data_IF_914869269217
#
_entry.id   IF_914869269217
#
_cell.length_a   1.000
_cell.length_b   1.000
_cell.length_c   1.000
_cell.angle_alpha   90.00
_cell.angle_beta   90.00
_cell.angle_gamma   90.00
#
_symmetry.space_group_name_H-M   'P 1'
#
loop_
_entity.id
_entity.type
_entity.pdbx_description
1 polymer ?
#
# COMPACT_ATOMS: atom_id res chain seq x y z
N UNK A 1 -14.51 -4.24 11.25
CA UNK A 1 -14.29 -3.55 12.45
C UNK A 1 -14.35 -1.92 12.24
N UNK A 2 -13.70 -1.68 11.22
CA UNK A 2 -13.77 0.22 11.33
C UNK A 2 -15.27 0.15 11.43
N UNK A 3 -16.15 -0.44 10.47
CA UNK A 3 -17.66 -0.36 10.34
C UNK A 3 -18.02 -0.58 11.87
N UNK A 4 -17.94 -1.53 12.66
CA UNK A 4 -18.77 -1.63 13.53
C UNK A 4 -17.96 -0.40 14.75
N UNK A 5 -17.10 0.42 14.36
CA UNK A 5 -16.55 1.23 15.96
C UNK A 5 -16.77 2.70 14.98
N UNK A 6 -17.65 2.20 14.18
CA UNK A 6 -18.25 3.84 13.20
C UNK A 6 -16.55 5.03 12.79
N UNK A 7 -15.52 4.29 13.25
CA UNK A 7 -14.68 4.90 11.97
C UNK A 7 -14.00 4.74 10.60
N UNK A 8 -14.17 5.70 10.07
CA UNK A 8 -14.49 6.18 8.19
C UNK A 8 -12.88 5.67 8.35
N UNK A 9 -12.15 6.06 8.69
CA UNK A 9 -10.58 6.23 8.53
C UNK A 9 -9.89 5.17 8.62
N UNK A 10 -10.61 3.93 9.03
CA UNK A 10 -9.65 2.70 9.04
C UNK A 10 -10.57 2.10 8.03
N UNK A 11 -11.93 2.70 7.38
CA UNK A 11 -12.31 1.85 6.28
C UNK A 11 -11.87 2.66 5.08
N UNK A 12 -11.74 3.93 4.65
CA UNK A 12 -10.69 3.96 3.93
C UNK A 12 -9.77 3.92 3.63
N UNK A 13 -8.83 4.21 4.20
CA UNK A 13 -7.43 3.69 4.44
C UNK A 13 -7.38 2.20 4.34
N UNK A 14 -8.25 1.33 4.89
CA UNK A 14 -8.33 -0.79 4.26
C UNK A 14 -9.00 -0.41 2.93
N UNK A 15 -9.58 0.21 2.41
CA UNK A 15 -10.18 -0.08 0.99
C UNK A 15 -8.91 0.68 -0.42
N UNK A 16 -8.27 1.75 -0.03
CA UNK A 16 -7.37 2.33 -0.32
C UNK A 16 -6.32 1.36 -0.57
N UNK A 17 -5.60 0.67 0.47
CA UNK A 17 -4.74 -0.67 0.61
C UNK A 17 -5.36 -2.02 0.02
N UNK A 18 -6.58 -2.16 -0.21
CA UNK A 18 -7.17 -3.57 -0.94
C UNK A 18 -7.29 -3.48 -1.93
N UNK A 19 -7.48 -2.03 -2.48
CA UNK A 19 -7.29 -1.40 -4.41
C UNK A 19 -6.34 -2.35 -4.86
N UNK A 20 -4.96 -1.99 -4.10
CA UNK A 20 -3.51 -1.92 -4.18
C UNK A 20 -3.48 -3.69 -5.16
N UNK A 21 -4.38 -4.60 -3.80
CA UNK A 21 -4.73 -5.59 -4.97
C UNK A 21 -4.91 -6.35 -5.99
N UNK A 22 -6.35 -5.14 -5.99
CA UNK A 22 -7.70 -5.23 -6.77
C UNK A 22 -7.06 -5.47 -7.99
N UNK A 23 -6.03 -4.21 -7.98
CA UNK A 23 -5.37 -3.74 -9.66
C UNK A 23 -4.40 -4.84 -9.87
N UNK A 24 -3.69 -5.00 -9.06
CA UNK A 24 -2.61 -6.47 -8.91
C UNK A 24 -3.42 -7.29 -10.08
N UNK A 25 -4.30 -8.26 -8.96
CA UNK A 25 -5.20 -9.21 -9.41
C UNK A 25 -5.83 -9.24 -11.31
N UNK A 26 -6.63 -7.97 -11.20
CA UNK A 26 -7.08 -7.65 -12.55
C UNK A 26 -5.56 -7.50 -13.73
N UNK A 27 -4.49 -6.78 -13.08
CA UNK A 27 -3.71 -6.78 -14.14
C UNK A 27 -3.53 -8.93 -14.44
N UNK A 28 -2.81 -9.28 -13.19
CA UNK A 28 -2.78 -10.48 -13.75
C UNK A 28 -3.92 -11.35 -14.44
N UNK A 29 -4.82 -11.89 -14.28
CA UNK A 29 -6.41 -11.53 -15.01
C UNK A 29 -6.51 -11.64 -16.01
N UNK A 30 -6.29 -10.40 -16.71
CA UNK A 30 -6.52 -9.98 -18.22
C UNK A 30 -5.08 -10.19 -18.89
N UNK A 31 -4.09 -11.25 -18.57
CA UNK A 31 -3.07 -11.23 -19.41
C UNK A 31 -1.72 -10.74 -19.67
N UNK A 32 -2.06 -9.23 -19.15
CA UNK A 32 -1.11 -8.18 -19.04
C UNK A 32 0.01 -8.56 -18.76
N UNK A 33 0.41 -9.19 -17.43
CA UNK A 33 1.14 -9.63 -16.84
C UNK A 33 1.33 -11.35 -17.42
N UNK A 34 2.01 -12.11 -17.90
CA UNK A 34 1.58 -13.69 -17.94
C UNK A 34 3.60 -14.16 -16.89
N UNK A 35 2.91 -15.02 -16.47
CA UNK A 35 4.40 -15.82 -15.68
C UNK A 35 4.71 -16.30 -17.03
N UNK A 36 4.63 -16.89 -17.98
CA UNK A 36 5.14 -17.67 -19.09
C UNK A 36 6.28 -16.52 -19.96
N UNK A 37 7.14 -16.61 -19.71
CA UNK A 37 7.98 -15.76 -20.50
C UNK A 37 9.31 -17.00 -21.51
N UNK A 38 9.63 -16.20 -22.60
CA UNK A 38 10.08 -16.94 -23.86
C UNK A 38 11.62 -16.03 -23.53
N UNK A 39 12.78 -16.62 -23.70
CA UNK A 39 13.95 -15.49 -22.70
C UNK A 39 13.71 -14.41 -24.03
N UNK A 40 13.60 -14.55 -25.38
CA UNK A 40 13.45 -13.13 -26.35
C UNK A 40 12.69 -12.04 -25.96
N UNK A 41 11.38 -12.52 -25.13
CA UNK A 41 10.96 -11.40 -24.72
C UNK A 41 10.91 -10.37 -23.21
N UNK A 42 11.74 -11.27 -22.45
CA UNK A 42 12.26 -11.25 -21.02
C UNK A 42 12.46 -9.75 -20.91
N UNK A 43 12.98 -8.88 -21.47
CA UNK A 43 12.91 -7.59 -21.16
C UNK A 43 11.54 -6.84 -21.26
N UNK A 44 10.72 -7.14 -21.94
CA UNK A 44 9.85 -6.24 -21.99
C UNK A 44 8.86 -6.95 -21.18
N UNK A 45 8.69 -8.20 -21.20
CA UNK A 45 8.04 -8.39 -19.87
C UNK A 45 7.59 -7.71 -18.61
N UNK A 46 9.44 -8.06 -18.33
CA UNK A 46 9.76 -7.62 -16.68
C UNK A 46 9.52 -5.77 -16.78
N UNK A 47 9.74 -5.23 -17.57
CA UNK A 47 9.68 -3.90 -18.00
C UNK A 47 8.56 -3.44 -17.58
N UNK A 48 7.29 -4.49 -18.31
CA UNK A 48 5.71 -3.89 -18.40
C UNK A 48 4.94 -4.49 -16.27
N UNK A 49 6.11 -5.65 -15.94
CA UNK A 49 5.52 -5.69 -14.21
C UNK A 49 6.29 -4.85 -13.70
N UNK A 50 7.36 -4.48 -13.92
CA UNK A 50 7.80 -3.75 -12.32
C UNK A 50 7.60 -1.78 -13.04
N UNK A 51 7.16 -1.45 -14.15
CA UNK A 51 6.20 -0.75 -14.90
C UNK A 51 5.13 -0.22 -13.92
N UNK A 52 4.26 -1.17 -14.51
CA UNK A 52 3.15 -1.18 -13.64
C UNK A 52 2.99 -1.19 -12.18
N UNK A 53 3.87 -1.90 -11.62
CA UNK A 53 3.92 -2.42 -9.96
C UNK A 53 4.23 -0.79 -9.33
N UNK A 54 5.29 -0.03 -10.40
CA UNK A 54 6.11 1.23 -9.85
C UNK A 54 4.32 2.08 -9.78
N UNK A 55 3.76 2.30 -10.99
CA UNK A 55 3.29 3.15 -11.75
C UNK A 55 1.48 2.99 -10.86
N UNK A 56 1.13 1.95 -10.06
CA UNK A 56 0.08 1.28 -8.89
C UNK A 56 0.98 2.00 -7.72
N UNK A 57 2.12 1.71 -7.53
CA UNK A 57 2.69 2.24 -6.25
C UNK A 57 2.69 3.54 -5.44
N UNK A 58 2.68 4.73 -6.76
CA UNK A 58 3.03 5.95 -7.25
C UNK A 58 1.14 6.67 -7.16
N UNK A 59 -0.04 5.45 -8.05
CA UNK A 59 -1.31 6.19 -8.08
C UNK A 59 -1.41 5.86 -6.28
N UNK A 60 -1.11 5.16 -5.84
CA UNK A 60 -1.55 5.19 -4.40
C UNK A 60 -0.81 5.36 -2.97
N UNK A 61 0.59 6.05 -3.67
CA UNK A 61 0.71 6.86 -2.92
C UNK A 61 0.18 8.82 -2.97
N UNK A 62 0.05 8.75 -4.32
CA UNK A 62 -0.77 10.63 -4.69
C UNK A 62 -2.20 10.13 -3.94
N UNK A 63 -3.27 9.33 -3.47
CA UNK A 63 -4.30 8.73 -3.05
C UNK A 63 -3.95 8.56 -1.14
N UNK A 64 -3.23 8.54 -0.81
CA UNK A 64 -2.70 8.61 0.75
C UNK A 64 -2.48 9.93 0.70
N UNK A 65 -1.72 10.41 -0.17
CA UNK A 65 -1.04 12.20 0.36
C UNK A 65 -2.37 13.08 0.67
N UNK A 66 -3.27 13.08 -0.16
CA UNK A 66 -4.23 13.75 -0.25
C UNK A 66 -5.77 12.71 0.45
N UNK A 67 -5.28 12.01 1.65
CA UNK A 67 -6.35 10.95 1.87
C UNK A 67 -7.73 11.60 2.90
N UNK A 68 -7.13 12.25 3.62
CA UNK A 68 -8.10 13.73 4.21
C UNK A 68 -8.77 14.20 3.66
N UNK A 69 -8.67 14.92 2.35
CA UNK A 69 -9.42 15.82 1.90
C UNK A 69 -9.99 14.79 0.98
N UNK A 70 -9.36 13.60 0.37
CA UNK A 70 -10.24 13.05 -0.72
C UNK A 70 -11.72 12.32 0.51
N UNK A 71 -11.03 12.12 1.53
CA UNK A 71 -12.29 11.34 2.55
C UNK A 71 -13.16 12.16 3.14
N UNK A 72 -12.86 13.50 3.23
CA UNK A 72 -13.83 14.96 3.51
C UNK A 72 -15.05 15.09 2.16
N UNK A 73 -14.36 14.75 1.16
CA UNK A 73 -15.12 15.37 0.08
C UNK A 73 -16.18 14.15 -0.03
N UNK A 74 -15.67 12.75 0.10
CA UNK A 74 -16.97 11.77 -0.51
C UNK A 74 -17.61 11.36 0.68
N UNK A 75 -17.06 11.63 2.51
CA UNK A 75 -18.05 11.77 3.52
C UNK A 75 -17.71 12.84 4.41
N UNK A 76 -18.64 14.16 4.25
CA UNK A 76 -19.03 15.14 4.66
C UNK A 76 -18.98 15.20 6.44
N UNK A 77 -20.12 14.14 6.60
CA UNK A 77 -20.96 13.92 7.51
C UNK A 77 -20.38 13.64 8.92
N UNK A 78 -19.18 12.76 8.09
CA UNK A 78 -18.11 12.18 9.73
C UNK A 78 -17.08 12.72 10.09
N UNK A 79 -16.73 11.93 11.18
CA UNK A 79 -15.58 12.91 11.64
C UNK A 79 -13.98 12.15 11.14
N UNK A 80 -13.34 13.10 10.26
CA UNK A 80 -12.27 12.92 9.63
C UNK A 80 -11.25 13.24 9.78
N UNK A 81 -10.08 12.38 10.62
CA UNK A 81 -8.88 13.12 10.98
C UNK A 81 -7.52 12.67 10.43
N UNK A 82 -6.53 12.88 10.33
CA UNK A 82 -4.86 12.36 10.07
C UNK A 82 -4.78 11.65 11.16
N UNK A 83 -4.57 10.14 10.73
CA UNK A 83 -3.72 9.26 12.29
C UNK A 83 -2.52 8.77 11.61
N UNK A 84 -1.81 7.92 12.40
CA UNK A 84 -0.72 7.76 12.44
C UNK A 84 -0.11 6.86 11.37
N UNK A 85 -1.26 6.65 10.67
CA UNK A 85 -1.13 5.74 9.16
C UNK A 85 -0.72 6.69 8.31
N UNK A 86 -1.55 7.88 8.23
CA UNK A 86 -1.87 8.48 7.19
C UNK A 86 -0.10 9.38 7.28
N UNK A 87 0.77 9.19 8.31
CA UNK A 87 2.45 9.63 7.85
C UNK A 87 3.19 8.41 7.63
N UNK A 88 2.69 6.80 7.88
CA UNK A 88 3.48 5.78 7.76
C UNK A 88 3.55 5.43 6.84
N UNK A 89 2.09 5.42 6.12
CA UNK A 89 1.73 4.28 4.90
C UNK A 89 2.20 5.09 3.59
N UNK A 90 2.21 6.21 3.60
CA UNK A 90 2.83 6.99 2.05
C UNK A 90 4.54 6.44 2.09
N UNK A 91 5.31 6.14 3.11
CA UNK A 91 6.45 6.08 3.03
C UNK A 91 6.75 4.28 2.02
N UNK A 92 5.88 3.06 2.91
CA UNK A 92 6.11 2.16 2.23
C UNK A 92 5.51 2.10 0.87
N UNK A 93 4.77 2.80 0.61
CA UNK A 93 4.36 2.92 -1.05
C UNK A 93 5.27 3.88 -1.63
N UNK A 94 6.52 4.71 -1.21
CA UNK A 94 7.15 5.75 -1.73
C UNK A 94 8.61 4.03 -2.20
N UNK A 95 9.30 3.59 -0.58
CA UNK A 95 10.19 2.06 -0.80
C UNK A 95 9.72 1.62 -1.79
N UNK A 96 8.19 1.09 -1.91
CA UNK A 96 7.73 0.45 -3.08
C UNK A 96 8.19 0.34 -4.35
N UNK A 97 7.81 1.72 -4.64
CA UNK A 97 7.91 2.34 -5.78
C UNK A 97 9.06 2.98 -6.48
N UNK A 98 10.55 2.54 -5.02
CA UNK A 98 11.68 3.06 -5.50
C UNK A 98 12.32 1.79 -6.04
N UNK A 99 11.69 0.48 -5.27
CA UNK A 99 12.38 -1.02 -5.55
C UNK A 99 11.81 -1.20 -6.87
N UNK A 100 10.62 -0.90 -7.12
CA UNK A 100 9.78 -1.04 -8.73
C UNK A 100 11.14 -0.45 -9.90
N UNK A 101 10.97 1.06 -9.57
CA UNK A 101 12.39 1.58 -10.61
C UNK A 101 13.22 0.93 -10.25
N UNK A 102 14.01 0.51 -9.55
CA UNK A 102 15.50 -0.26 -9.57
C UNK A 102 15.54 -1.21 -10.20
N UNK A 103 14.42 -2.16 -10.15
CA UNK A 103 14.19 -3.66 -10.72
C UNK A 103 13.59 -2.80 -12.03
N UNK A 104 13.41 -2.32 -12.64
CA UNK A 104 13.52 -1.62 -14.36
C UNK A 104 14.80 -1.72 -14.79
N UNK A 105 15.60 -0.83 -13.76
CA UNK A 105 17.06 -0.51 -14.46
C UNK A 105 17.74 -1.81 -14.36
N UNK A 106 17.80 -2.50 -13.30
CA UNK A 106 18.55 -3.54 -12.93
C UNK A 106 18.00 -4.94 -14.44
N UNK A 107 16.81 -4.84 -14.52
CA UNK A 107 15.61 -5.33 -15.66
C UNK A 107 16.68 -5.28 -17.20
N UNK A 108 16.64 -3.89 -17.35
CA UNK A 108 17.11 -3.41 -18.82
C UNK A 108 19.05 -3.16 -18.76
N UNK A 109 19.71 -3.18 -17.50
CA UNK A 109 21.45 -3.80 -17.82
C UNK A 109 21.08 -5.12 -17.75
N UNK A 110 20.69 -5.84 -17.37
CA UNK A 110 20.66 -7.71 -17.31
C UNK A 110 20.13 -8.44 -18.93
N UNK A 111 19.01 -7.68 -19.41
CA UNK A 111 18.49 -8.32 -20.39
C UNK A 111 18.71 -7.20 -21.62
N UNK A 112 18.79 -6.52 -21.87
CA UNK A 112 19.42 -5.42 -23.02
C UNK A 112 20.90 -4.97 -23.04
N UNK A 113 21.59 -5.47 -21.87
CA UNK A 113 23.45 -5.02 -21.43
C UNK A 113 23.71 -6.21 -21.63
N UNK A 114 23.60 -7.36 -21.01
CA UNK A 114 24.20 -8.66 -20.64
C UNK A 114 24.42 -8.68 -19.31
N UNK A 115 24.08 -7.79 -18.63
CA UNK A 115 25.20 -7.86 -16.98
C UNK A 115 23.97 -8.51 -16.15
N UNK A 116 25.43 -9.01 -15.14
CA UNK A 116 24.59 -10.30 -14.47
C UNK A 116 24.57 -10.08 -13.45
N UNK A 117 23.19 -8.94 -12.73
CA UNK A 117 22.80 -8.53 -11.45
C UNK A 117 21.35 -8.34 -11.16
N UNK A 118 21.18 -9.27 -10.39
CA UNK A 118 19.71 -9.98 -9.90
C UNK A 118 19.68 -9.46 -8.30
N UNK A 119 19.88 -8.44 -7.76
CA UNK A 119 19.89 -7.62 -6.72
C UNK A 119 17.96 -7.29 -6.63
N UNK A 120 17.81 -6.30 -6.89
CA UNK A 120 16.71 -5.51 -7.31
C UNK A 120 15.31 -6.65 -7.61
N UNK A 121 16.11 -7.78 -8.34
CA UNK A 121 15.03 -8.86 -9.09
C UNK A 121 14.70 -9.30 -7.76
N UNK A 122 15.30 -10.03 -7.01
CA UNK A 122 15.18 -10.65 -5.54
C UNK A 122 14.38 -10.04 -4.58
N UNK A 123 15.38 -8.77 -4.35
CA UNK A 123 14.55 -7.97 -3.66
C UNK A 123 12.75 -7.40 -3.84
N UNK A 124 12.52 -7.69 -5.20
CA UNK A 124 11.40 -6.95 -5.45
C UNK A 124 10.13 -7.97 -4.99
N UNK A 125 10.37 -9.51 -4.64
CA UNK A 125 8.99 -10.35 -4.32
C UNK A 125 9.09 -10.05 -2.74
N UNK A 126 10.35 -10.16 -2.01
CA UNK A 126 10.23 -9.81 -0.48
C UNK A 126 9.87 -8.61 -0.22
N UNK A 127 10.15 -7.48 -1.12
CA UNK A 127 9.98 -6.38 -0.38
C UNK A 127 8.57 -5.97 -0.34
N UNK A 128 7.72 -6.79 -1.59
CA UNK A 128 6.16 -6.51 -1.73
C UNK A 128 5.70 -7.29 -0.89
N UNK A 129 6.11 -8.37 0.18
CA UNK A 129 5.68 -9.22 0.83
C UNK A 129 5.61 -8.24 2.07
N UNK A 130 6.73 -8.01 2.55
CA UNK A 130 7.28 -7.15 3.58
C UNK A 130 6.30 -5.51 3.85
N UNK A 131 5.74 -4.95 3.09
CA UNK A 131 4.86 -3.62 2.64
C UNK A 131 3.58 -4.33 3.32
N UNK A 132 3.07 -5.24 2.34
CA UNK A 132 1.88 -5.63 2.34
C UNK A 132 1.68 -6.11 4.67
N UNK A 133 2.42 -6.70 4.91
CA UNK A 133 2.60 -7.30 5.91
C UNK A 133 2.62 -5.93 6.91
N UNK A 134 3.49 -5.13 6.63
CA UNK A 134 3.42 -3.85 7.44
C UNK A 134 1.89 -3.18 7.15
N UNK A 135 1.70 -2.74 6.32
CA UNK A 135 0.71 -2.07 6.21
C UNK A 135 -0.77 -2.82 6.71
N UNK A 136 -0.93 -3.70 6.98
CA UNK A 136 -1.67 -4.88 7.59
C UNK A 136 -1.82 -4.82 9.27
N UNK A 137 -0.12 -4.55 9.49
CA UNK A 137 0.03 -4.30 11.27
C UNK A 137 -0.22 -2.96 11.55
N UNK A 138 -0.05 -1.67 10.39
CA UNK A 138 -0.88 -0.38 10.72
C UNK A 138 -2.00 -0.26 10.97
N UNK A 139 -2.91 -1.40 10.22
CA UNK A 139 -4.25 -0.99 10.14
C UNK A 139 -5.01 -1.74 11.15
N UNK A 140 -3.79 -3.01 11.57
CA UNK A 140 -4.22 -3.38 13.24
C UNK A 140 -4.35 -2.54 14.21
N UNK A 141 -3.11 -2.20 14.15
CA UNK A 141 -2.69 -1.03 15.20
C UNK A 141 -3.60 0.07 15.39
N UNK A 142 -4.19 0.66 13.92
CA UNK A 142 -4.76 1.42 14.29
C UNK A 142 -6.59 1.38 14.68
N UNK A 143 -6.68 -0.30 14.45
CA UNK A 143 -7.73 0.03 14.44
C UNK A 143 -8.08 -0.92 16.47
N UNK A 144 -6.41 -0.96 16.93
CA UNK A 144 -6.88 -1.31 18.43
C UNK A 144 -7.16 0.27 19.11
N UNK A 145 -6.54 1.42 18.73
CA UNK A 145 -6.31 2.42 18.84
C UNK A 145 -7.64 3.22 18.73
N UNK A 146 -7.84 3.52 17.65
CA UNK A 146 -9.68 3.82 17.55
C UNK A 146 -10.81 2.89 18.70
N UNK A 147 -10.56 1.48 18.78
CA UNK A 147 -11.43 1.05 19.71
C UNK A 147 -11.63 0.93 21.00
N UNK A 148 -10.15 1.22 21.50
CA UNK A 148 -10.12 1.66 23.06
C UNK A 148 -10.44 3.09 23.43
N UNK A 149 -10.25 3.97 22.01
CA UNK A 149 -10.64 5.78 22.29
C UNK A 149 -12.12 5.16 22.09
N UNK A 150 -12.91 4.43 21.66
CA UNK A 150 -14.15 4.86 21.41
C UNK A 150 -14.95 3.75 22.69
N UNK A 151 -14.00 3.14 23.35
CA UNK A 151 -14.76 2.20 24.31
C UNK A 151 -14.21 1.78 25.66
N UNK A 152 -12.95 2.31 26.04
CA UNK A 152 -11.97 2.23 27.46
C UNK A 152 -12.03 3.90 27.68
N UNK A 153 -12.03 4.61 27.02
CA UNK A 153 -11.93 5.96 27.30
C UNK A 153 -13.04 6.58 27.81
N UNK A 154 -14.16 6.02 27.39
CA UNK A 154 -15.68 6.69 28.00
C UNK A 154 -16.29 5.75 29.33
N UNK A 155 -15.14 4.83 30.23
CA UNK A 155 -16.07 4.61 31.13
C UNK A 155 -15.80 6.01 31.71
N UNK A 156 -16.46 6.32 32.94
CA UNK A 156 -16.28 7.70 33.81
C UNK A 156 -14.79 7.43 34.73
N UNK A 157 -13.65 8.64 34.63
CA UNK A 157 -12.79 7.98 35.60
C UNK A 157 -13.13 8.34 36.93
N UNK A 158 -13.52 8.03 37.46
CA UNK A 158 -14.02 8.48 39.03
C UNK A 158 -12.74 9.18 38.85
N UNK A 159 -12.42 10.48 39.05
CA UNK A 159 -12.37 11.31 39.79
C UNK A 159 -12.11 11.13 41.33
N UNK A 160 -11.27 10.91 41.91
CA UNK A 160 -11.50 10.72 43.44
C UNK A 160 -11.54 12.68 43.90
N UNK A 161 -12.33 12.57 44.50
CA UNK A 161 -12.56 14.09 45.14
C UNK A 161 -11.81 13.81 46.35
N UNK A 162 -10.42 14.60 46.38
CA UNK A 162 -10.03 14.75 47.36
C UNK A 162 -10.44 15.94 48.23
#
# INVERSE_FOLDING_TARGET
MGLRIKDINICVLAMMNLSSILIENLLFSTGLISLYSDEENRLLQNSVIFGLSMARELLILVLLTYRVEITKWLFPKHQIRATFADSMMPWLYLIGAAISFFALIENYFRNAKGYDITFFFYAFEITGYLIFSTLCAILVALTVISYKEAYELKVPSIKKRS
#
